data_IF_886925770746
#
_entry.id   IF_886925770746
#
_cell.length_a   1.000
_cell.length_b   1.000
_cell.length_c   1.000
_cell.angle_alpha   90.00
_cell.angle_beta   90.00
_cell.angle_gamma   90.00
#
_symmetry.space_group_name_H-M   'P 1'
#
loop_
_entity.id
_entity.type
_entity.pdbx_description
1 polymer ?
#
# COMPACT_ATOMS: atom_id res chain seq x y z
N UNK A 1 -2.19 -22.23 -5.43
CA UNK A 1 -1.11 -22.93 -4.45
C UNK A 1 -1.24 -22.43 -3.08
N UNK A 2 -1.03 -23.49 -2.03
CA UNK A 2 -1.02 -23.20 -0.92
C UNK A 2 0.12 -21.99 -0.58
N UNK A 3 -0.08 -21.09 0.46
CA UNK A 3 1.50 -20.63 1.63
C UNK A 3 1.78 -21.56 2.27
N UNK A 4 3.16 -20.95 2.21
CA UNK A 4 4.03 -21.52 2.90
C UNK A 4 5.06 -21.11 3.85
N UNK A 5 5.53 -21.55 5.23
CA UNK A 5 6.15 -21.01 6.03
C UNK A 5 5.07 -19.93 6.73
N UNK A 6 5.95 -18.47 7.19
CA UNK A 6 5.32 -17.80 7.89
C UNK A 6 4.44 -17.21 7.32
N UNK A 7 3.98 -17.20 5.64
CA UNK A 7 3.13 -16.76 5.32
C UNK A 7 1.89 -17.47 5.89
N UNK A 8 1.86 -18.86 5.81
CA UNK A 8 1.14 -19.74 6.01
C UNK A 8 0.43 -19.64 7.21
N UNK A 9 1.55 -19.29 8.55
CA UNK A 9 1.37 -19.18 9.72
C UNK A 9 0.01 -17.55 9.68
N UNK A 10 0.48 -17.17 9.15
CA UNK A 10 -0.25 -15.41 9.34
C UNK A 10 -1.75 -15.68 8.89
N UNK A 11 -1.55 -16.53 7.56
CA UNK A 11 -3.02 -16.83 7.20
C UNK A 11 -3.85 -17.58 8.36
N UNK A 12 -3.25 -18.80 8.40
CA UNK A 12 -3.93 -19.66 9.61
C UNK A 12 -4.25 -18.81 11.31
N UNK A 13 -3.67 -17.61 11.34
CA UNK A 13 -3.54 -16.73 12.36
C UNK A 13 -5.19 -16.30 12.04
N UNK A 14 -4.84 -15.59 10.81
CA UNK A 14 -5.98 -15.11 10.32
C UNK A 14 -7.80 -15.85 10.42
N UNK A 15 -7.67 -16.87 9.91
CA UNK A 15 -8.38 -17.68 10.08
C UNK A 15 -9.09 -17.75 11.50
N UNK A 16 -8.34 -18.26 12.58
CA UNK A 16 -8.59 -18.15 13.92
C UNK A 16 -9.24 -16.73 14.01
N UNK A 17 -8.58 -15.52 13.85
CA UNK A 17 -9.13 -14.61 14.57
C UNK A 17 -10.03 -13.79 14.33
N UNK A 18 -9.79 -13.75 12.84
CA UNK A 18 -11.53 -13.06 12.37
C UNK A 18 -12.45 -13.22 12.50
N UNK A 19 -13.72 -12.40 12.49
CA UNK A 19 -14.87 -12.43 12.64
C UNK A 19 -15.54 -13.20 11.72
N UNK A 20 -15.15 -12.93 10.36
CA UNK A 20 -15.53 -13.35 9.27
C UNK A 20 -14.35 -14.11 8.42
N UNK A 21 -14.39 -14.95 8.78
CA UNK A 21 -13.06 -16.18 8.01
C UNK A 21 -13.09 -16.43 6.86
N UNK A 22 -11.93 -15.78 5.82
CA UNK A 22 -12.06 -16.35 4.79
C UNK A 22 -11.06 -16.89 4.11
N UNK A 23 -10.49 -17.48 3.11
CA UNK A 23 -9.37 -17.85 2.90
C UNK A 23 -8.81 -16.98 1.82
N UNK A 24 -9.30 -16.25 1.03
CA UNK A 24 -9.11 -15.54 0.39
C UNK A 24 -8.66 -13.85 0.74
N UNK A 25 -9.04 -13.59 1.95
CA UNK A 25 -8.64 -12.60 2.89
C UNK A 25 -7.73 -12.67 3.59
N UNK A 26 -7.55 -14.23 3.88
CA UNK A 26 -6.39 -14.41 4.69
C UNK A 26 -5.21 -14.59 3.90
N UNK A 27 -5.00 -14.50 2.55
CA UNK A 27 -4.00 -14.49 1.52
C UNK A 27 -3.58 -13.00 1.11
N UNK A 28 -4.85 -11.95 1.53
CA UNK A 28 -4.37 -11.07 1.57
C UNK A 28 -3.48 -10.29 2.36
N UNK A 29 -4.46 -10.54 3.58
CA UNK A 29 -3.31 -10.67 4.75
C UNK A 29 -2.07 -10.95 5.22
N UNK A 30 -1.83 -11.96 4.61
CA UNK A 30 -0.49 -12.56 4.77
C UNK A 30 0.50 -12.44 3.83
N UNK A 31 -0.02 -12.24 2.37
CA UNK A 31 0.78 -11.70 1.39
C UNK A 31 1.01 -10.14 1.69
N UNK A 32 0.35 -9.01 1.93
CA UNK A 32 0.43 -7.79 1.96
C UNK A 32 1.30 -7.59 3.19
N UNK A 33 1.12 -8.18 4.25
CA UNK A 33 2.15 -8.22 5.44
C UNK A 33 3.56 -8.40 5.03
N UNK A 34 3.81 -9.58 4.80
CA UNK A 34 4.79 -10.57 3.60
C UNK A 34 5.58 -9.23 3.14
N UNK A 35 5.01 -8.80 2.30
CA UNK A 35 5.16 -7.70 1.84
C UNK A 35 6.15 -6.61 2.41
N UNK A 36 5.33 -6.00 2.78
CA UNK A 36 5.99 -5.00 3.25
C UNK A 36 7.20 -5.34 4.71
N UNK A 37 6.90 -6.32 5.25
CA UNK A 37 8.02 -6.90 5.97
C UNK A 37 9.17 -7.60 5.07
N UNK A 38 9.18 -7.32 4.20
CA UNK A 38 10.34 -8.24 3.41
C UNK A 38 10.94 -7.04 2.72
N UNK A 39 9.85 -5.96 2.25
CA UNK A 39 9.94 -4.79 1.98
C UNK A 39 11.30 -4.69 0.80
N UNK A 40 12.01 -3.74 1.24
CA UNK A 40 13.66 -3.20 0.75
C UNK A 40 14.72 -4.42 0.92
N UNK A 41 14.69 -6.06 1.79
CA UNK A 41 15.58 -6.57 2.12
C UNK A 41 15.93 -7.57 1.13
N UNK A 42 15.16 -8.06 0.61
CA UNK A 42 14.61 -9.46 -0.55
C UNK A 42 14.39 -8.98 -2.01
N UNK A 43 15.06 -9.55 -2.57
CA UNK A 43 15.27 -9.60 -3.72
C UNK A 43 14.76 -10.99 -4.43
N UNK A 44 13.99 -11.41 -5.61
CA UNK A 44 13.80 -12.22 -6.09
C UNK A 44 14.15 -11.76 -7.53
N UNK A 45 15.20 -12.09 -8.36
CA UNK A 45 15.28 -12.16 -10.40
C UNK A 45 14.83 -10.89 -10.28
N UNK A 46 15.51 -9.52 -9.80
CA UNK A 46 15.61 -8.00 -9.88
C UNK A 46 13.69 -7.65 -9.30
N UNK A 47 13.02 -8.33 -8.29
CA UNK A 47 11.54 -8.12 -8.04
C UNK A 47 11.74 -8.18 -6.56
N UNK A 48 11.24 -6.86 -6.01
CA UNK A 48 11.00 -6.53 -4.75
C UNK A 48 9.37 -6.89 -4.91
N UNK A 49 9.27 -7.31 -3.10
CA UNK A 49 7.98 -7.89 -2.64
C UNK A 49 6.81 -6.39 -2.78
N UNK A 50 7.21 -5.30 -3.03
CA UNK A 50 6.34 -4.39 -3.42
C UNK A 50 4.60 -4.56 -4.22
N UNK A 51 3.74 -4.21 -3.09
CA UNK A 51 2.23 -5.31 -3.45
C UNK A 51 1.45 -4.20 -3.54
N UNK A 52 0.70 -4.09 -4.69
CA UNK A 52 -0.66 -3.09 -4.84
C UNK A 52 -2.08 -4.00 -4.90
N UNK A 53 -2.95 -4.29 -4.19
CA UNK A 53 -3.71 -4.63 -3.58
C UNK A 53 -5.32 -4.21 -3.52
N UNK A 54 -6.27 -3.95 -4.56
CA UNK A 54 -7.77 -3.77 -3.84
C UNK A 54 -8.93 -5.18 -3.50
N UNK A 55 -8.96 -4.88 -2.66
CA UNK A 55 -10.00 -5.77 -2.03
C UNK A 55 -11.18 -5.31 -1.96
N UNK A 56 -12.07 -5.91 -3.16
CA UNK A 56 -13.51 -5.44 -3.61
C UNK A 56 -14.48 -6.33 -3.18
N UNK A 57 -15.47 -5.57 -2.16
CA UNK A 57 -16.45 -6.80 -1.62
C UNK A 57 -17.77 -5.73 -1.26
N UNK A 58 -18.81 -6.50 -0.97
CA UNK A 58 -19.79 -5.83 -0.34
C UNK A 58 -19.98 -5.14 1.18
N UNK A 59 -20.59 -4.44 1.23
CA UNK A 59 -20.77 -3.46 2.97
C UNK A 59 -21.17 -5.37 3.44
N UNK A 60 -20.09 -4.99 4.52
CA UNK A 60 -20.38 -6.07 5.74
C UNK A 60 -19.77 -7.66 4.96
N UNK A 61 -18.93 -7.88 4.22
CA UNK A 61 -18.56 -9.11 3.81
C UNK A 61 -17.08 -9.67 4.62
N UNK A 62 -16.20 -8.47 5.64
CA UNK A 62 -15.17 -8.45 6.57
C UNK A 62 -14.00 -7.83 5.88
N UNK A 63 -14.88 -6.86 5.42
CA UNK A 63 -13.04 -6.14 4.80
C UNK A 63 -12.50 -5.45 5.79
N UNK A 64 -13.48 -5.20 7.04
CA UNK A 64 -13.04 -4.59 8.53
C UNK A 64 -11.67 -5.64 9.26
N UNK A 65 -11.98 -6.38 8.86
CA UNK A 65 -11.36 -7.43 9.71
C UNK A 65 -9.76 -7.86 8.99
N UNK A 66 -10.04 -7.74 7.61
CA UNK A 66 -8.65 -7.67 6.79
C UNK A 66 -7.30 -6.24 7.26
N UNK A 67 -8.51 -5.26 7.29
CA UNK A 67 -7.88 -3.70 7.81
C UNK A 67 -7.01 -3.87 9.61
N UNK A 68 -8.23 -4.65 10.33
CA UNK A 68 -7.67 -4.57 11.52
C UNK A 68 -6.50 -5.73 11.62
N UNK A 69 -6.39 -6.84 10.90
CA UNK A 69 -5.28 -7.72 11.25
C UNK A 69 -4.15 -7.34 11.10
N UNK A 70 -4.11 -6.72 9.29
CA UNK A 70 -2.91 -6.09 9.07
C UNK A 70 -2.18 -5.17 10.60
N UNK A 71 -3.33 -4.18 10.92
CA UNK A 71 -2.45 -3.04 11.81
C UNK A 71 -1.63 -3.99 13.04
N UNK A 72 -2.88 -5.05 13.74
CA UNK A 72 -2.58 -5.90 14.97
C UNK A 72 -1.30 -6.39 14.67
N UNK A 73 -0.70 -6.78 13.35
CA UNK A 73 0.69 -7.66 12.87
C UNK A 73 1.34 -6.89 13.32
N UNK A 74 0.97 -5.08 12.26
CA UNK A 74 2.22 -4.28 13.02
C UNK A 74 2.32 -3.89 13.89
N UNK A 75 1.29 -4.02 15.09
CA UNK A 75 1.53 -2.88 16.00
C UNK A 75 2.61 -4.40 16.84
N UNK A 76 1.94 -6.25 16.83
CA UNK A 76 2.95 -7.02 17.63
C UNK A 76 4.26 -7.19 16.80
N UNK A 77 4.69 -6.98 16.02
CA UNK A 77 5.88 -6.66 15.52
C UNK A 77 6.98 -5.55 15.99
N UNK A 78 6.24 -4.55 16.67
CA UNK A 78 6.28 -3.14 17.04
C UNK A 78 6.74 -2.68 16.45
N UNK A 79 6.75 -2.24 15.09
CA UNK A 79 7.21 -1.13 13.64
C UNK A 79 5.71 -0.78 13.46
N UNK A 80 5.54 0.09 14.36
CA UNK A 80 4.50 1.36 13.43
C UNK A 80 5.07 2.04 12.21
N UNK A 81 5.68 2.29 12.45
CA UNK A 81 6.39 3.11 11.54
C UNK A 81 6.17 2.22 9.81
N UNK A 82 5.91 0.84 9.67
CA UNK A 82 5.79 0.21 8.73
C UNK A 82 4.39 1.48 8.35
N UNK A 83 3.36 1.32 8.83
CA UNK A 83 1.77 2.19 8.99
C UNK A 83 1.97 3.76 8.19
N UNK A 84 1.82 3.55 6.48
CA UNK A 84 1.55 4.74 6.40
C UNK A 84 -0.10 5.18 6.11
N UNK A 85 -0.01 6.74 6.18
CA UNK A 85 -1.33 7.25 6.06
C UNK A 85 -2.04 7.89 4.43
N UNK A 86 -2.82 7.50 3.70
CA UNK A 86 -2.97 8.04 3.03
C UNK A 86 -3.42 9.05 2.54
N UNK A 87 -3.79 10.03 3.46
CA UNK A 87 -3.98 11.50 3.19
C UNK A 87 -2.73 12.39 2.81
N UNK A 88 -1.85 11.94 2.41
CA UNK A 88 -0.60 12.33 1.67
C UNK A 88 -0.95 12.40 0.44
N UNK A 89 -1.79 11.71 -0.16
CA UNK A 89 -2.04 11.36 -1.62
C UNK A 89 -2.97 12.32 -2.25
N UNK A 90 -2.70 13.45 -1.67
CA UNK A 90 -3.53 14.39 -2.87
C UNK A 90 -2.50 14.88 -3.87
N UNK A 91 -1.53 15.03 -3.81
CA UNK A 91 -0.92 15.63 -5.35
C UNK A 91 0.68 14.83 -4.89
N UNK A 92 1.29 14.67 -6.16
CA UNK A 92 2.64 13.61 -6.71
C UNK A 92 3.80 14.73 -5.35
N UNK A 93 3.77 15.62 -4.99
CA UNK A 93 4.78 16.02 -4.15
C UNK A 93 4.49 15.56 -2.41
N UNK A 94 3.06 15.14 -2.32
CA UNK A 94 2.81 14.65 -0.85
C UNK A 94 2.95 13.29 -0.91
N UNK A 95 2.87 12.46 -2.42
CA UNK A 95 2.99 11.01 -2.40
C UNK A 95 4.50 11.13 -2.50
N UNK A 96 5.20 11.03 -3.07
CA UNK A 96 6.63 11.67 -3.29
C UNK A 96 7.90 12.12 -1.56
N UNK A 97 7.36 13.25 -0.80
CA UNK A 97 7.30 12.97 0.67
C UNK A 97 7.12 12.28 1.52
N UNK A 98 6.20 11.47 1.08
CA UNK A 98 5.58 10.42 2.37
C UNK A 98 6.25 9.20 2.00
N UNK A 99 6.66 9.11 0.72
CA UNK A 99 7.45 7.59 0.50
C UNK A 99 9.10 7.88 0.89
N UNK A 100 9.60 9.35 0.63
CA UNK A 100 10.74 9.89 0.79
C UNK A 100 10.94 9.61 2.47
N UNK A 101 9.96 10.15 3.22
CA UNK A 101 9.97 10.09 4.71
C UNK A 101 10.08 8.31 5.13
N UNK A 102 8.89 7.55 4.36
CA UNK A 102 8.89 6.54 4.70
C UNK A 102 9.01 5.32 3.65
N UNK A 103 10.53 4.98 3.00
CA UNK A 103 10.71 4.51 2.06
C UNK A 103 9.91 2.74 2.04
N UNK A 104 9.24 2.15 3.00
CA UNK A 104 9.04 1.01 3.33
C UNK A 104 7.90 1.35 4.14
N UNK A 105 6.84 1.16 3.57
CA UNK A 105 5.45 1.40 4.25
C UNK A 105 4.75 0.30 3.94
N UNK A 106 2.90 0.63 4.18
CA UNK A 106 2.05 -0.14 3.68
C UNK A 106 1.30 0.89 4.41
N UNK A 107 0.38 1.18 2.66
CA UNK A 107 -0.87 1.63 3.21
C UNK A 107 -2.04 1.41 3.37
N UNK A 108 -2.67 1.55 4.28
CA UNK A 108 -4.64 1.09 4.14
C UNK A 108 -5.74 1.59 3.58
N UNK A 109 -5.72 1.98 2.65
CA UNK A 109 -7.02 3.04 2.02
C UNK A 109 -8.27 2.51 1.87
N UNK A 110 -9.27 2.80 2.95
CA UNK A 110 -10.77 2.65 3.07
C UNK A 110 -11.37 3.53 1.89
N UNK A 111 -12.17 3.22 1.54
CA UNK A 111 -13.24 3.57 0.35
C UNK A 111 -12.48 3.72 -0.87
N UNK A 112 -11.99 3.06 -1.51
CA UNK A 112 -10.65 3.22 -2.06
C UNK A 112 -11.07 3.84 -3.86
N UNK A 113 -12.05 3.16 -3.75
CA UNK A 113 -13.02 3.69 -5.27
C UNK A 113 -13.57 5.51 -4.84
N UNK A 114 -13.74 5.92 -3.63
CA UNK A 114 -13.59 7.02 -3.23
C UNK A 114 -12.72 8.11 -4.00
N UNK A 115 -11.45 7.67 -3.51
CA UNK A 115 -9.88 8.33 -3.95
C UNK A 115 -10.02 8.00 -5.42
N UNK A 116 -10.48 7.23 -6.28
CA UNK A 116 -10.11 6.61 -7.25
C UNK A 116 -10.71 7.78 -8.19
N UNK A 117 -11.85 8.06 -8.41
CA UNK A 117 -12.89 9.14 -8.39
C UNK A 117 -12.02 10.03 -8.36
N UNK A 118 -11.56 10.78 -7.01
CA UNK A 118 -11.13 12.28 -6.71
C UNK A 118 -9.74 12.40 -7.43
N UNK A 119 -8.96 11.02 -7.64
CA UNK A 119 -7.46 11.07 -8.84
C UNK A 119 -8.19 11.53 -10.06
N UNK A 120 -9.35 10.97 -10.71
CA UNK A 120 -9.73 10.68 -11.68
C UNK A 120 -9.96 12.25 -12.08
N UNK A 121 -11.12 13.16 -11.03
CA UNK A 121 -11.28 13.84 -11.35
C UNK A 121 -10.70 15.52 -11.13
N UNK A 122 -9.50 15.04 -11.01
CA UNK A 122 -8.30 16.45 -10.75
C UNK A 122 -6.99 16.15 -11.14
N UNK A 123 -6.50 17.04 -12.33
CA UNK A 123 -5.22 16.45 -12.75
C UNK A 123 -4.00 16.68 -11.60
N UNK A 124 -4.52 17.54 -10.09
CA UNK A 124 -3.23 17.29 -9.45
C UNK A 124 -3.36 16.33 -8.72
N UNK A 125 -4.69 15.41 -8.48
CA UNK A 125 -4.67 13.90 -8.19
C UNK A 125 -4.08 12.58 -9.05
N UNK A 126 -4.63 13.20 -10.08
CA UNK A 126 -4.00 11.83 -11.13
C UNK A 126 -2.47 12.15 -10.97
N UNK A 127 -1.56 12.82 -11.11
CA UNK A 127 0.00 13.34 -11.05
C UNK A 127 -0.03 12.39 -9.74
N UNK A 128 -1.10 12.09 -8.66
CA UNK A 128 -0.38 11.49 -7.65
C UNK A 128 -0.45 9.77 -8.00
N UNK A 129 -1.18 9.93 -8.95
CA UNK A 129 -1.46 7.97 -9.10
C UNK A 129 -0.32 8.08 -9.93
N UNK A 130 -0.10 8.31 -10.91
CA UNK A 130 1.73 8.72 -11.55
C UNK A 130 2.90 8.59 -10.83
N UNK A 131 2.81 8.81 -9.75
CA UNK A 131 4.04 9.17 -8.87
C UNK A 131 3.55 7.97 -7.77
N UNK A 132 2.70 6.72 -7.62
CA UNK A 132 2.15 5.61 -7.09
C UNK A 132 2.82 5.14 -8.15
N UNK A 133 2.57 4.64 -9.20
CA UNK A 133 2.85 3.81 -10.32
C UNK A 133 4.45 4.12 -10.65
N UNK A 134 4.87 5.23 -10.27
CA UNK A 134 6.21 4.84 -10.82
C UNK A 134 7.03 4.68 -9.28
N UNK A 135 6.42 4.84 -8.44
CA UNK A 135 7.19 4.20 -6.80
C UNK A 135 6.96 2.37 -6.92
N UNK A 136 6.19 1.88 -7.89
CA UNK A 136 5.97 0.78 -7.88
C UNK A 136 6.73 0.27 -9.06
N UNK A 137 7.10 0.77 -10.04
CA UNK A 137 8.03 0.51 -10.89
C UNK A 137 9.04 0.64 -10.54
N UNK A 138 9.95 1.37 -9.87
CA UNK A 138 11.33 1.80 -9.41
C UNK A 138 11.06 0.98 -8.27
N UNK A 139 10.46 -0.08 -7.68
CA UNK A 139 10.75 -1.06 -6.47
C UNK A 139 12.14 -1.46 -6.29
N UNK A 140 13.15 -1.81 -7.86
CA UNK A 140 14.14 -2.32 -7.68
C UNK A 140 15.26 -1.38 -8.09
N UNK A 141 15.23 -0.30 -8.21
CA UNK A 141 16.19 1.26 -8.87
C UNK A 141 15.84 2.53 -7.81
N UNK A 142 15.75 3.33 -8.72
CA UNK A 142 15.65 4.80 -8.07
C UNK A 142 14.10 5.34 -8.66
N UNK A 143 13.66 6.07 -7.46
CA UNK A 143 12.48 6.89 -7.42
C UNK A 143 13.24 8.49 -7.30
N UNK A 144 12.99 9.11 -8.58
CA UNK A 144 13.41 10.52 -8.96
C UNK A 144 12.75 11.22 -8.49
N UNK A 145 12.71 12.46 -7.99
CA UNK A 145 11.57 13.56 -7.60
C UNK A 145 11.35 14.27 -9.19
N UNK A 146 10.41 14.85 -9.27
CA UNK A 146 10.09 16.00 -10.23
C UNK A 146 11.00 16.97 -9.67
N UNK A 147 10.67 18.04 -10.77
CA UNK A 147 11.53 19.10 -10.77
C UNK A 147 10.21 20.23 -10.14
N UNK A 148 10.78 21.04 -9.54
CA UNK A 148 9.90 22.03 -8.63
C UNK A 148 10.46 23.07 -8.69
N UNK A 149 9.63 24.44 -8.56
CA UNK A 149 9.85 25.69 -8.42
C UNK A 149 10.19 26.49 -7.35
N UNK A 150 10.04 25.73 -6.76
CA UNK A 150 10.29 26.59 -5.00
C UNK A 150 11.91 26.11 -4.60
N UNK A 151 12.09 26.78 -3.40
CA UNK A 151 13.93 27.04 -3.14
C UNK A 151 14.16 26.82 -2.08
N UNK A 152 13.08 25.31 -1.50
CA UNK A 152 13.52 24.53 -0.34
C UNK A 152 14.13 23.19 -1.13
N UNK A 153 15.55 22.96 -1.08
CA UNK A 153 15.71 21.75 -1.89
C UNK A 153 16.07 20.95 -0.50
N UNK A 154 16.16 21.04 0.39
CA UNK A 154 16.18 19.74 1.64
C UNK A 154 14.67 19.31 1.89
N UNK A 155 13.48 20.00 1.56
CA UNK A 155 12.33 19.03 1.51
C UNK A 155 12.19 17.63 0.89
N UNK A 156 11.44 16.78 1.90
CA UNK A 156 11.48 15.44 1.32
C UNK A 156 11.14 15.15 0.21
N UNK A 157 10.46 16.60 -0.49
CA UNK A 157 10.23 16.36 -2.29
C UNK A 157 10.88 16.03 -3.06
N UNK A 158 12.05 16.67 -2.60
CA UNK A 158 13.64 16.70 -3.17
C UNK A 158 13.76 15.52 -3.73
N UNK A 159 14.35 14.73 -2.60
CA UNK A 159 15.19 13.77 -2.24
C UNK A 159 15.04 12.37 -3.32
N UNK A 160 15.97 11.81 -3.80
CA UNK A 160 16.06 10.82 -4.08
C UNK A 160 16.12 9.53 -3.61
N UNK A 161 15.09 8.80 -3.43
CA UNK A 161 14.35 7.24 -3.06
C UNK A 161 14.86 6.29 -3.49
N UNK A 162 16.20 5.36 -3.29
CA UNK A 162 16.26 4.16 -3.53
C UNK A 162 15.59 2.96 -3.23
N UNK A 163 15.12 2.28 -4.42
CA UNK A 163 14.28 0.95 -3.86
C UNK A 163 12.72 1.52 -2.98
N UNK A 164 12.42 2.30 -3.29
CA UNK A 164 11.08 2.26 -2.52
C UNK A 164 10.31 1.35 -2.79
N UNK A 165 9.57 0.26 -1.10
CA UNK A 165 9.10 -0.50 -1.08
C UNK A 165 7.35 -0.17 -0.58
N UNK A 166 6.58 0.44 -1.21
CA UNK A 166 5.38 0.59 -1.10
C UNK A 166 3.95 -0.16 -1.17
N UNK A 167 3.49 -1.16 -0.14
CA UNK A 167 2.55 -1.64 -0.13
C UNK A 167 1.11 -1.06 -0.15
N UNK A 168 0.45 -0.98 -1.37
CA UNK A 168 -1.07 -0.57 -1.09
C UNK A 168 -2.18 -1.69 -1.24
N UNK A 169 -2.83 -1.48 -0.02
CA UNK A 169 -3.74 -2.27 0.06
C UNK A 169 -5.33 -1.46 0.28
N UNK A 170 -5.80 -1.51 -0.87
CA UNK A 170 -6.84 -0.59 -1.04
C UNK A 170 -8.61 -0.96 -0.82
N UNK A 171 -9.30 -1.02 -0.22
CA UNK A 171 -10.87 -1.27 0.14
C UNK A 171 -11.98 -0.42 -0.59
N UNK A 172 -12.71 -1.34 -1.15
CA UNK A 172 -13.81 -0.70 -2.24
C UNK A 172 -15.13 -1.70 -2.10
N UNK A 173 -16.43 -0.80 -2.38
CA UNK A 173 -17.64 -1.40 -2.83
C UNK A 173 -17.65 -2.28 -4.12
N UNK A 174 -17.91 -2.86 -5.02
CA UNK A 174 -18.56 -2.88 -5.88
C UNK A 174 -19.06 -2.15 -7.07
N UNK A 175 -19.73 -1.21 -6.49
CA UNK A 175 -20.75 -0.27 -6.86
C UNK A 175 -19.61 0.58 -7.40
N UNK A 176 -18.99 1.34 -6.22
CA UNK A 176 -17.90 2.69 -6.15
C UNK A 176 -16.84 2.28 -7.03
N UNK A 177 -16.24 1.19 -7.11
CA UNK A 177 -15.43 0.80 -8.33
C UNK A 177 -16.01 0.97 -9.55
N UNK A 178 -17.58 -0.21 -10.07
CA UNK A 178 -17.97 -0.12 -11.15
C UNK A 178 -17.77 1.13 -11.69
N UNK A 179 -18.51 2.43 -10.87
CA UNK A 179 -18.57 3.63 -11.77
C UNK A 179 -17.70 4.35 -12.10
N UNK A 180 -16.24 3.68 -11.43
CA UNK A 180 -15.04 4.96 -11.55
C UNK A 180 -13.99 4.11 -12.85
N UNK A 181 -14.74 2.43 -13.92
CA UNK A 181 -13.91 1.79 -14.59
C UNK A 181 -14.37 1.87 -15.90
#
# INVERSE_FOLDING_TARGET
PDLTGCLADVADWFMQTAIRPRREAAYVVALSFGSVVCGRFYEFERSYSSNYVCVIAETGSGKQDIYRAVNTLVEKIRCPALLMNANSFTSDAGVHSAIATQPQAICLIDEFGSILQAMSDNIISQTALTTLTRAFTSADSTLTPKSYSDKDTDSPKHQIIVRPALTLLGFGNPDDIAGNL
#
